data_IF_550582778529
#
_entry.id   IF_550582778529
#
_cell.length_a   1.000
_cell.length_b   1.000
_cell.length_c   1.000
_cell.angle_alpha   90.00
_cell.angle_beta   90.00
_cell.angle_gamma   90.00
#
_symmetry.space_group_name_H-M   'P 1'
#
loop_
_entity.id
_entity.type
_entity.pdbx_description
1 polymer ?
#
# COMPACT_ATOMS: atom_id res chain seq x y z
N UNK A 1 -19.74 17.33 20.88
CA UNK A 1 -19.70 17.28 19.79
C UNK A 1 -18.25 17.45 20.23
N UNK A 2 -16.63 17.23 19.56
CA UNK A 2 -15.49 17.43 20.32
C UNK A 2 -14.90 17.59 18.82
N UNK A 3 -15.02 19.06 18.06
CA UNK A 3 -14.68 19.57 16.93
C UNK A 3 -13.24 20.03 17.29
N UNK A 4 -11.77 19.42 16.97
CA UNK A 4 -10.26 20.45 17.03
C UNK A 4 -9.91 19.99 15.22
N UNK A 5 -9.81 22.11 15.52
CA UNK A 5 -9.65 22.92 14.17
C UNK A 5 -7.82 22.85 14.09
N UNK A 6 -7.22 22.61 13.81
CA UNK A 6 -5.97 23.56 13.27
C UNK A 6 -6.23 24.02 11.74
N UNK A 7 -4.70 24.44 11.54
CA UNK A 7 -4.62 25.38 10.49
C UNK A 7 -4.37 24.05 9.13
N UNK A 8 -4.37 23.23 9.28
CA UNK A 8 -3.90 22.20 8.70
C UNK A 8 -4.78 20.99 8.44
N UNK A 9 -5.88 20.69 9.15
CA UNK A 9 -7.06 19.99 9.34
C UNK A 9 -8.16 19.98 10.39
N UNK A 10 -9.19 20.14 9.83
CA UNK A 10 -10.36 19.76 10.92
C UNK A 10 -10.69 18.19 11.20
N UNK A 11 -10.92 18.05 12.54
CA UNK A 11 -10.76 16.86 13.33
C UNK A 11 -11.90 16.32 13.93
N UNK A 12 -13.15 16.07 13.43
CA UNK A 12 -14.43 15.41 13.92
C UNK A 12 -14.29 14.12 14.59
N UNK A 13 -15.17 13.29 15.36
CA UNK A 13 -15.26 12.45 16.29
C UNK A 13 -15.31 11.40 14.71
N UNK A 14 -15.81 11.18 13.51
CA UNK A 14 -15.98 10.56 12.35
C UNK A 14 -15.60 10.64 11.30
N UNK A 15 -14.94 12.04 11.00
CA UNK A 15 -13.83 12.64 10.14
C UNK A 15 -13.06 13.15 10.00
N UNK A 16 -11.93 13.65 9.04
CA UNK A 16 -10.82 13.84 9.03
C UNK A 16 -10.54 14.97 8.02
N UNK A 17 -10.83 16.34 7.81
CA UNK A 17 -10.18 17.20 6.53
C UNK A 17 -8.88 17.44 6.76
N UNK A 18 -8.30 17.25 5.45
CA UNK A 18 -6.71 17.48 5.34
C UNK A 18 -6.95 18.76 4.08
N UNK A 19 -6.04 20.22 4.81
CA UNK A 19 -6.28 21.33 4.02
C UNK A 19 -4.58 21.43 3.35
N UNK A 20 -4.20 20.31 3.37
CA UNK A 20 -2.50 20.12 2.89
C UNK A 20 -2.20 18.95 2.16
N UNK A 21 -3.05 19.08 0.74
CA UNK A 21 -2.92 18.87 0.12
C UNK A 21 -1.78 17.69 -0.60
N UNK A 22 -0.90 19.19 -0.93
CA UNK A 22 0.42 18.44 -1.39
C UNK A 22 1.60 17.51 0.16
N UNK A 23 1.11 17.36 1.20
CA UNK A 23 1.51 16.76 1.74
C UNK A 23 1.09 15.04 2.05
N UNK A 24 0.47 14.38 1.62
CA UNK A 24 -0.53 13.72 1.03
C UNK A 24 -0.75 12.87 -0.54
N UNK A 25 -0.45 14.00 -1.21
CA UNK A 25 -0.40 13.51 -2.98
C UNK A 25 1.04 13.92 -3.41
N UNK A 26 1.41 13.21 -4.68
CA UNK A 26 2.62 13.81 -5.53
C UNK A 26 2.13 14.61 -6.78
N UNK A 27 2.66 15.33 -6.81
CA UNK A 27 2.15 15.94 -8.18
C UNK A 27 2.66 15.00 -9.29
N UNK A 28 1.99 15.70 -10.40
CA UNK A 28 3.19 14.92 -11.84
C UNK A 28 4.19 15.57 -12.23
N UNK A 29 4.47 16.76 -12.15
CA UNK A 29 5.69 17.35 -12.43
C UNK A 29 7.15 16.36 -11.32
N UNK A 30 6.41 16.63 -10.23
CA UNK A 30 7.07 15.69 -9.15
C UNK A 30 7.61 14.37 -9.43
N UNK A 31 6.92 13.82 -10.24
CA UNK A 31 7.03 12.27 -10.38
C UNK A 31 7.72 12.55 -11.78
N UNK A 32 8.09 13.85 -12.64
CA UNK A 32 9.03 13.81 -13.88
C UNK A 32 10.14 14.29 -13.78
N UNK A 33 10.51 15.04 -12.08
CA UNK A 33 11.24 15.90 -11.81
C UNK A 33 12.40 15.26 -10.69
N UNK A 34 11.84 14.84 -10.11
CA UNK A 34 13.04 14.44 -9.19
C UNK A 34 13.49 13.44 -9.61
N UNK A 35 14.72 12.84 -8.63
CA UNK A 35 15.57 11.94 -8.83
C UNK A 35 15.24 10.78 -7.90
N UNK A 36 15.30 9.58 -8.39
CA UNK A 36 15.21 8.27 -7.98
C UNK A 36 14.71 8.10 -6.58
N UNK A 37 15.59 8.78 -5.87
CA UNK A 37 16.29 8.13 -4.38
C UNK A 37 15.13 9.40 -3.66
N UNK A 38 15.17 10.96 -4.04
CA UNK A 38 14.43 11.75 -3.60
C UNK A 38 12.91 11.44 -3.75
N UNK A 39 12.26 10.88 -4.64
CA UNK A 39 10.92 10.51 -5.49
C UNK A 39 10.63 9.36 -4.17
N UNK A 40 11.71 8.09 -4.13
CA UNK A 40 11.36 7.30 -3.17
C UNK A 40 11.43 7.83 -1.80
N UNK A 41 12.16 8.44 -1.36
CA UNK A 41 12.09 9.46 -0.60
C UNK A 41 10.59 10.23 0.21
N UNK A 42 10.16 10.91 -0.66
CA UNK A 42 8.98 11.70 -0.50
C UNK A 42 7.75 10.99 -0.96
N UNK A 43 7.92 9.99 -1.45
CA UNK A 43 7.04 8.83 -1.69
C UNK A 43 6.39 7.95 -0.10
N UNK A 44 7.59 7.97 0.21
CA UNK A 44 7.67 6.89 1.16
C UNK A 44 7.27 7.78 2.84
N UNK A 45 7.30 9.23 2.72
CA UNK A 45 6.82 9.89 3.51
C UNK A 45 5.67 10.37 3.61
N UNK A 46 5.03 10.03 2.31
CA UNK A 46 3.19 10.51 2.09
C UNK A 46 2.44 9.34 2.66
N UNK A 47 3.15 7.92 2.47
CA UNK A 47 2.22 6.28 2.82
C UNK A 47 2.68 6.59 3.99
N UNK A 48 3.69 7.22 4.80
CA UNK A 48 3.74 7.09 6.07
C UNK A 48 2.85 8.44 6.86
N UNK A 49 2.47 9.41 6.02
CA UNK A 49 1.46 9.95 6.78
C UNK A 49 0.14 9.37 7.22
N UNK A 50 -0.29 8.76 5.87
CA UNK A 50 -1.15 7.73 6.00
C UNK A 50 -1.55 6.90 7.22
N UNK A 51 -0.24 6.28 8.02
CA UNK A 51 -0.65 5.77 8.74
C UNK A 51 -1.51 5.64 10.34
N UNK A 52 -1.95 7.37 10.00
CA UNK A 52 -2.88 7.85 10.76
C UNK A 52 -4.75 7.10 10.24
N UNK A 53 -4.40 7.22 8.87
CA UNK A 53 -6.15 7.05 8.67
C UNK A 53 -6.03 5.28 8.72
N UNK A 54 -5.31 4.59 8.26
CA UNK A 54 -5.20 2.87 8.56
C UNK A 54 -6.35 2.28 9.39
N UNK A 55 -5.85 2.38 10.67
CA UNK A 55 -6.77 2.27 11.88
C UNK A 55 -6.46 3.61 13.06
N UNK A 56 -7.87 3.00 13.95
CA UNK A 56 -7.38 3.51 15.48
C UNK A 56 -6.50 3.13 16.16
N UNK A 57 -6.34 1.20 16.00
CA UNK A 57 -5.33 0.03 16.92
C UNK A 57 -3.93 0.91 16.57
N UNK A 58 -3.30 0.92 17.30
CA UNK A 58 -1.80 0.59 17.29
C UNK A 58 -1.27 -0.22 16.70
N UNK A 59 -1.29 -1.67 16.81
CA UNK A 59 -0.97 -2.74 16.35
C UNK A 59 -1.20 -2.58 14.86
N UNK A 60 -2.28 -2.48 14.58
CA UNK A 60 -2.88 -2.44 12.69
C UNK A 60 -1.68 -1.17 12.60
N UNK A 61 -1.57 0.13 12.66
CA UNK A 61 -0.61 0.99 12.20
C UNK A 61 0.80 0.47 12.18
N UNK A 62 1.12 -0.36 13.33
CA UNK A 62 2.63 -0.56 13.36
C UNK A 62 2.54 -1.88 12.15
N UNK A 63 1.66 -2.85 12.22
CA UNK A 63 1.59 -3.91 10.38
C UNK A 63 1.69 -2.82 9.43
N UNK A 64 0.95 -1.74 9.18
CA UNK A 64 1.04 -0.83 8.06
C UNK A 64 2.85 -0.07 8.04
N UNK A 65 3.04 0.33 8.90
CA UNK A 65 4.58 0.83 9.43
C UNK A 65 5.73 -0.18 8.80
N UNK A 66 5.82 -1.51 9.34
CA UNK A 66 6.33 -2.84 9.24
C UNK A 66 6.08 -2.68 7.60
N UNK A 67 5.19 -3.18 6.94
CA UNK A 67 4.83 -3.26 5.82
C UNK A 67 5.15 -2.07 4.23
N UNK A 68 5.20 -0.92 4.77
CA UNK A 68 5.68 -0.10 4.13
C UNK A 68 7.44 0.19 3.72
N UNK A 69 7.89 -0.43 5.27
CA UNK A 69 9.31 -0.74 4.93
C UNK A 69 9.91 -1.54 4.34
N UNK A 70 9.25 -2.39 4.40
CA UNK A 70 9.29 -3.80 3.66
C UNK A 70 9.42 -3.55 1.95
N UNK A 71 8.18 -3.09 1.51
CA UNK A 71 8.08 -2.19 0.17
C UNK A 71 9.37 -1.76 -0.56
N UNK A 72 9.68 -0.72 0.55
CA UNK A 72 10.10 0.24 -0.07
C UNK A 72 11.82 0.24 0.21
N UNK A 73 12.22 -0.32 1.02
CA UNK A 73 13.59 -0.69 1.48
C UNK A 73 13.94 -2.27 1.19
N UNK A 74 13.13 -3.26 1.00
CA UNK A 74 14.02 -4.43 1.01
C UNK A 74 12.89 -5.66 -0.03
N UNK A 75 11.85 -4.82 -0.31
CA UNK A 75 11.56 -5.44 -1.78
C UNK A 75 11.63 -6.08 -2.91
N UNK A 76 12.16 -6.60 -3.63
CA UNK A 76 12.62 -6.65 -4.99
C UNK A 76 11.15 -7.38 -5.58
N UNK A 77 10.67 -5.80 -6.03
CA UNK A 77 9.63 -5.77 -6.84
C UNK A 77 9.19 -6.94 -8.22
N UNK A 78 10.03 -7.01 -9.13
CA UNK A 78 10.50 -7.12 -10.10
C UNK A 78 10.92 -8.71 -10.42
N UNK A 79 11.81 -9.04 -9.23
CA UNK A 79 11.79 -10.97 -8.67
C UNK A 79 10.50 -10.69 -8.36
N UNK A 80 9.99 -10.67 -7.88
CA UNK A 80 8.49 -11.17 -7.38
C UNK A 80 7.62 -11.19 -8.14
N UNK A 81 7.14 -10.29 -9.01
CA UNK A 81 6.57 -10.14 -10.00
C UNK A 81 6.87 -11.88 -11.37
N UNK A 82 7.83 -11.41 -11.56
CA UNK A 82 8.67 -12.58 -12.18
C UNK A 82 8.48 -13.95 -11.85
N UNK A 83 8.37 -14.02 -10.77
CA UNK A 83 8.14 -15.55 -9.64
C UNK A 83 6.39 -15.41 -9.63
N UNK A 84 5.42 -14.83 -9.48
CA UNK A 84 4.51 -14.97 -9.42
C UNK A 84 3.52 -15.15 -10.77
N UNK A 85 4.26 -14.04 -11.99
CA UNK A 85 3.57 -14.09 -13.10
C UNK A 85 4.35 -14.21 -14.42
N UNK A 86 5.05 -15.73 -14.25
CA UNK A 86 6.32 -15.54 -15.66
C UNK A 86 5.96 -15.33 -16.83
N UNK A 87 4.37 -15.36 -17.36
CA UNK A 87 4.43 -15.81 -18.81
C UNK A 87 3.91 -14.18 -19.20
N UNK A 88 4.08 -13.06 -18.20
CA UNK A 88 3.00 -11.81 -18.28
C UNK A 88 4.60 -11.00 -18.77
N UNK A 89 4.40 -10.59 -19.77
CA UNK A 89 4.96 -9.34 -20.39
C UNK A 89 5.08 -8.38 -19.10
N UNK A 90 6.45 -7.51 -18.98
CA UNK A 90 6.69 -6.07 -18.09
C UNK A 90 5.07 -5.43 -18.28
N UNK A 91 5.04 -4.78 -16.97
CA UNK A 91 3.83 -3.86 -16.69
C UNK A 91 4.48 -2.61 -17.58
N UNK A 92 3.19 -2.46 -18.70
CA UNK A 92 3.07 -0.73 -19.41
C UNK A 92 3.25 -0.42 -18.53
N UNK A 93 2.94 0.24 -17.06
CA UNK A 93 3.45 0.90 -16.01
C UNK A 93 4.49 1.01 -15.55
N UNK A 94 5.09 2.55 -15.72
CA UNK A 94 6.77 2.77 -15.08
C UNK A 94 6.48 3.04 -14.17
N UNK A 95 7.46 2.61 -13.00
CA UNK A 95 7.99 2.44 -11.75
C UNK A 95 7.17 3.42 -10.78
N UNK A 96 7.37 4.34 -11.38
CA UNK A 96 7.50 6.36 -10.74
C UNK A 96 6.13 6.33 -10.65
N UNK A 97 5.13 6.34 -11.87
CA UNK A 97 3.38 6.38 -11.85
C UNK A 97 2.96 4.88 -10.56
N UNK A 98 3.24 4.12 -10.66
CA UNK A 98 2.86 2.71 -10.15
C UNK A 98 2.73 3.19 -8.61
N UNK A 99 3.64 3.87 -8.23
CA UNK A 99 3.80 3.98 -6.88
C UNK A 99 2.91 5.20 -6.66
N UNK A 100 2.49 6.75 -7.43
CA UNK A 100 2.01 7.63 -7.72
C UNK A 100 0.26 7.25 -7.63
N UNK A 101 0.47 6.21 -8.15
CA UNK A 101 -1.14 5.23 -8.42
C UNK A 101 -1.76 4.41 -7.29
N UNK A 102 0.00 4.27 -6.63
CA UNK A 102 -0.16 3.45 -4.80
C UNK A 102 -0.62 4.32 -4.21
N UNK A 103 -0.16 5.41 -3.82
CA UNK A 103 -0.30 6.40 -2.85
C UNK A 103 -1.65 6.91 -3.39
N UNK A 104 -2.44 6.92 -4.45
CA UNK A 104 -4.27 7.46 -5.05
C UNK A 104 -4.74 6.44 -4.51
N UNK A 105 -4.53 5.33 -4.74
CA UNK A 105 -5.18 4.33 -4.19
C UNK A 105 -5.46 3.98 -2.61
N UNK A 106 -4.31 4.29 -1.83
CA UNK A 106 -4.29 4.61 -0.26
C UNK A 106 -4.89 5.54 -0.02
N UNK A 107 -4.81 7.17 -0.57
CA UNK A 107 -6.04 7.91 -0.25
C UNK A 107 -7.44 7.87 -0.26
N UNK A 108 -7.60 7.71 -1.76
CA UNK A 108 -9.04 6.62 -1.83
C UNK A 108 -9.62 5.51 -0.77
N UNK A 109 -9.14 5.18 -0.68
CA UNK A 109 -9.62 3.85 0.74
C UNK A 109 -9.71 4.19 1.94
N UNK A 110 -9.06 6.48 2.18
CA UNK A 110 -9.65 6.69 3.01
C UNK A 110 -10.47 8.19 3.22
N UNK A 111 -10.30 8.30 1.57
CA UNK A 111 -11.33 9.43 1.45
C UNK A 111 -12.59 9.18 1.86
N UNK A 112 -13.34 10.33 2.06
CA UNK A 112 -15.08 10.49 2.47
C UNK A 112 -15.38 11.60 2.34
N UNK A 113 -16.00 12.03 1.41
CA UNK A 113 -16.81 14.22 1.26
C UNK A 113 -18.18 13.54 1.49
N UNK A 114 -18.93 14.63 1.39
CA UNK A 114 -20.45 14.85 1.34
C UNK A 114 -20.51 14.43 -0.38
N UNK A 115 -19.89 15.44 -0.83
CA UNK A 115 -20.15 15.42 -2.49
C UNK A 115 -20.21 13.80 -3.17
N UNK A 116 -19.55 12.71 -2.44
CA UNK A 116 -19.52 11.60 -3.23
C UNK A 116 -20.67 10.86 -3.42
N UNK A 117 -20.46 10.50 -4.81
CA UNK A 117 -21.54 9.34 -5.51
C UNK A 117 -21.55 8.31 -4.87
N UNK A 118 -22.68 7.13 -4.93
CA UNK A 118 -23.07 6.09 -4.80
C UNK A 118 -21.86 5.44 -5.02
N UNK A 119 -21.12 5.38 -6.34
CA UNK A 119 -20.03 4.34 -7.08
C UNK A 119 -18.88 4.97 -5.94
N UNK A 120 -18.71 5.93 -6.03
CA UNK A 120 -17.01 6.52 -5.41
C UNK A 120 -17.07 6.37 -4.28
N UNK A 121 -18.29 6.03 -3.38
CA UNK A 121 -18.72 5.41 -1.85
C UNK A 121 -17.94 3.95 -2.16
N UNK A 122 -18.74 3.54 -2.85
CA UNK A 122 -18.37 2.08 -2.82
C UNK A 122 -17.16 1.88 -3.85
N UNK A 123 -16.50 2.60 -4.29
CA UNK A 123 -14.71 2.18 -4.78
C UNK A 123 -13.97 2.50 -3.57
N UNK A 124 -13.92 3.48 -2.80
CA UNK A 124 -13.92 3.76 -1.26
C UNK A 124 -13.65 2.41 -0.46
N UNK A 125 -14.73 1.57 -0.14
CA UNK A 125 -15.44 0.81 0.66
C UNK A 125 -14.38 -0.88 -0.26
N UNK A 126 -14.35 -0.66 -1.87
CA UNK A 126 -13.13 -1.94 -1.94
C UNK A 126 -11.98 -1.54 -2.00
N UNK A 127 -11.71 -0.36 -1.93
CA UNK A 127 -10.28 0.23 -1.62
C UNK A 127 -9.62 -0.58 -0.35
N UNK A 128 -10.48 0.10 0.27
CA UNK A 128 -10.47 -0.57 2.12
C UNK A 128 -10.49 -1.39 2.28
N UNK A 129 -11.32 -2.56 1.86
CA UNK A 129 -11.19 -3.78 2.20
C UNK A 129 -9.91 -4.33 1.96
N UNK A 130 -9.58 -4.21 0.15
CA UNK A 130 -8.54 -4.34 -0.58
C UNK A 130 -7.19 -4.27 0.37
N UNK A 131 -7.13 -3.30 1.23
CA UNK A 131 -6.06 -3.05 2.03
C UNK A 131 -6.07 -3.89 3.14
N UNK A 132 -7.08 -3.46 3.93
CA UNK A 132 -7.38 -4.71 5.30
C UNK A 132 -6.75 -6.14 5.42
N UNK A 133 -7.40 -6.52 3.86
CA UNK A 133 -6.54 -7.63 3.48
C UNK A 133 -5.66 -7.87 3.21
N UNK A 134 -4.97 -6.95 2.48
CA UNK A 134 -3.20 -6.75 2.32
C UNK A 134 -2.45 -6.59 3.61
N UNK A 135 -2.78 -6.15 5.02
CA UNK A 135 -2.68 -5.58 6.05
C UNK A 135 -2.70 -6.71 6.80
N UNK A 136 -3.87 -7.48 7.04
CA UNK A 136 -3.96 -8.89 7.69
C UNK A 136 -3.15 -10.11 7.32
N UNK A 137 -2.68 -10.09 5.75
CA UNK A 137 -1.89 -11.11 5.35
C UNK A 137 -0.21 -10.63 5.42
N UNK A 138 -0.18 -9.68 5.71
CA UNK A 138 1.12 -9.27 6.32
C UNK A 138 1.34 -9.59 7.50
N UNK A 139 0.43 -9.37 8.43
CA UNK A 139 0.27 -9.52 9.59
C UNK A 139 0.91 -11.13 10.15
N UNK A 140 -0.01 -11.69 9.58
CA UNK A 140 0.24 -13.29 9.15
C UNK A 140 1.60 -14.03 9.19
N UNK A 141 1.89 -12.96 7.97
CA UNK A 141 3.32 -13.57 7.72
C UNK A 141 4.54 -13.19 8.38
N UNK A 142 4.12 -11.87 9.09
CA UNK A 142 5.11 -11.39 10.18
C UNK A 142 5.26 -12.19 11.25
N UNK A 143 4.31 -12.53 11.51
CA UNK A 143 3.90 -13.03 12.73
C UNK A 143 5.26 -14.44 12.64
N UNK A 144 4.97 -15.33 11.66
CA UNK A 144 5.72 -16.13 11.39
C UNK A 144 7.61 -16.34 10.84
N UNK A 145 7.48 -14.72 10.00
CA UNK A 145 8.90 -14.55 10.28
C UNK A 145 9.46 -14.09 11.71
N UNK A 146 8.59 -13.17 12.53
CA UNK A 146 9.62 -13.15 14.00
C UNK A 146 9.54 -14.15 14.62
N UNK A 147 9.30 -15.47 14.94
CA UNK A 147 9.44 -17.04 15.03
C UNK A 147 11.10 -17.46 14.48
N UNK A 148 11.79 -16.87 13.10
CA UNK A 148 12.82 -17.96 12.90
C UNK A 148 13.50 -16.69 11.51
N UNK A 149 14.69 -16.51 11.75
CA UNK A 149 15.53 -15.78 10.59
C UNK A 149 15.33 -16.70 9.09
N UNK A 150 14.98 -17.73 9.15
CA UNK A 150 14.73 -18.76 7.81
C UNK A 150 13.42 -17.78 6.89
N UNK A 151 12.70 -17.67 8.16
CA UNK A 151 11.13 -17.41 7.59
C UNK A 151 11.32 -15.98 6.94
N UNK A 152 12.12 -15.37 7.32
CA UNK A 152 12.48 -13.48 6.41
C UNK A 152 13.25 -14.34 5.19
N UNK A 153 14.06 -15.61 4.91
CA UNK A 153 14.58 -15.45 3.19
C UNK A 153 13.23 -15.88 3.00
N UNK A 154 12.64 -17.01 3.25
CA UNK A 154 11.99 -17.81 2.82
C UNK A 154 10.41 -17.19 2.23
N UNK A 155 9.85 -16.22 2.73
CA UNK A 155 9.01 -15.30 2.83
C UNK A 155 9.21 -13.95 1.98
N UNK A 156 10.33 -13.22 1.93
CA UNK A 156 10.24 -12.15 2.00
C UNK A 156 11.88 -11.47 0.72
N UNK A 157 12.78 -12.45 0.91
CA UNK A 157 14.17 -12.25 0.22
C UNK A 157 13.61 -13.05 -0.99
N UNK A 158 13.67 -14.85 -0.96
CA UNK A 158 13.74 -15.82 -1.74
C UNK A 158 12.04 -16.47 -2.50
N UNK A 159 11.16 -15.67 -1.84
CA UNK A 159 9.95 -15.94 -2.05
C UNK A 159 9.72 -17.65 -2.29
N UNK A 160 10.34 -18.21 -2.08
CA UNK A 160 10.38 -19.81 -1.78
C UNK A 160 8.68 -20.51 -1.51
N UNK A 161 7.88 -19.64 -0.73
CA UNK A 161 6.66 -20.43 -0.43
C UNK A 161 5.74 -19.83 -1.82
N UNK A 162 6.32 -19.25 -3.18
CA UNK A 162 5.31 -19.51 -4.51
C UNK A 162 5.43 -20.79 -4.56
N UNK A 163 6.73 -21.61 -4.71
CA UNK A 163 7.02 -22.71 -4.93
C UNK A 163 6.39 -24.04 -4.27
N UNK A 164 6.14 -24.04 -3.26
CA UNK A 164 6.01 -24.33 -1.83
C UNK A 164 4.08 -24.81 -1.66
N UNK A 165 3.70 -26.31 -2.51
CA UNK A 165 2.13 -26.51 -2.54
C UNK A 165 1.26 -26.17 -1.02
N UNK A 166 2.24 -26.32 -0.15
CA UNK A 166 1.93 -25.93 1.39
C UNK A 166 1.46 -24.07 1.38
N UNK A 167 1.54 -23.66 0.57
CA UNK A 167 1.06 -22.75 1.12
C UNK A 167 0.24 -22.04 -0.52
N UNK A 168 -0.13 -23.10 -0.62
CA UNK A 168 -1.64 -22.71 -1.76
C UNK A 168 -2.31 -21.54 -1.45
N UNK A 169 -2.88 -21.59 -0.82
CA UNK A 169 -3.70 -20.23 -0.66
C UNK A 169 -2.90 -18.73 -0.54
N UNK A 170 -1.58 -18.43 -0.13
CA UNK A 170 -0.43 -17.48 -0.33
C UNK A 170 -0.61 -17.42 -1.40
N UNK A 171 0.36 -18.43 -2.48
CA UNK A 171 0.14 -17.83 -3.58
C UNK A 171 -0.53 -17.46 -4.38
N UNK A 172 -1.92 -18.04 -4.66
CA UNK A 172 -3.15 -17.45 -4.98
C UNK A 172 -3.37 -16.28 -4.41
N UNK A 173 -3.15 -15.51 -3.70
CA UNK A 173 -3.46 -14.21 -2.97
C UNK A 173 -2.03 -13.69 -3.29
N UNK A 174 -0.92 -13.65 -3.33
CA UNK A 174 -0.18 -12.79 -4.45
C UNK A 174 -0.02 -12.65 -5.77
N UNK A 175 -0.36 -14.16 -6.35
CA UNK A 175 -1.46 -13.79 -8.32
C UNK A 175 -2.50 -12.84 -8.28
N UNK A 176 -3.48 -13.18 -7.31
CA UNK A 176 -4.46 -11.56 -7.42
C UNK A 176 -3.71 -10.79 -7.10
N UNK A 177 -3.18 -10.48 -5.99
CA UNK A 177 -2.61 -9.00 -5.98
C UNK A 177 -1.68 -8.54 -6.93
N UNK A 178 -0.88 -9.25 -7.73
CA UNK A 178 0.39 -8.75 -8.76
C UNK A 178 -1.04 -8.65 -10.09
N UNK A 179 -1.62 -9.23 -10.71
CA UNK A 179 -2.87 -9.14 -11.30
C UNK A 179 -3.51 -7.89 -10.92
N UNK A 180 -4.05 -7.42 -9.72
CA UNK A 180 -4.57 -6.01 -9.18
C UNK A 180 -3.89 -5.47 -9.85
N UNK A 181 -2.55 -5.27 -9.22
CA UNK A 181 -1.33 -4.27 -9.67
C UNK A 181 -1.01 -3.92 -11.05
N UNK A 182 -1.31 -5.00 -11.76
CA UNK A 182 -1.06 -4.61 -12.99
C UNK A 182 -2.55 -3.90 -13.78
N UNK A 183 -3.54 -4.22 -13.54
CA UNK A 183 -4.71 -3.57 -13.86
C UNK A 183 -5.13 -2.44 -13.14
N UNK A 184 -4.68 -2.18 -12.02
CA UNK A 184 -4.84 -0.72 -11.78
C UNK A 184 -3.21 0.11 -12.00
N UNK A 185 -2.59 -0.48 -12.62
CA UNK A 185 -1.08 0.23 -12.74
C UNK A 185 -0.61 0.71 -11.70
N UNK A 186 -0.60 -0.25 -10.43
CA UNK A 186 -0.14 0.08 -9.07
C UNK A 186 0.86 -0.87 -8.52
N UNK A 187 1.47 -0.68 -7.44
CA UNK A 187 2.64 -1.31 -6.96
C UNK A 187 2.18 -1.36 -5.41
N UNK A 188 0.83 -1.86 -5.18
CA UNK A 188 0.71 -1.84 -3.67
C UNK A 188 0.97 -2.99 -2.86
#
# INVERSE_FOLDING_TARGET
>A
MVLIESKRAAITSSKIFINASHNFYISQEQVQTLGDKEFLSASYRRFFRMKQFVSKRQMVKDSYATYLRYKFKIEDYELKRKKVLPDCHSSATDFRTAVRNSLQFMIRAFSFGDEYTAEMVTDSYKCKKILKNLLTVDYHRNRLINRSSKMYAYYRRDFKFLSDDRNYGLRQYEENLMRLNESLGTRL
#
